data_IF_687079312628
#
_entry.id   IF_687079312628
#
_cell.length_a   1.000
_cell.length_b   1.000
_cell.length_c   1.000
_cell.angle_alpha   90.00
_cell.angle_beta   90.00
_cell.angle_gamma   90.00
#
_symmetry.space_group_name_H-M   'P 1'
#
loop_
_entity.id
_entity.type
_entity.pdbx_description
1 polymer ?
#
# COMPACT_ATOMS: atom_id res chain seq x y z
N UNK A 1 25.42 -23.95 29.51
CA UNK A 1 25.47 -22.41 29.34
C UNK A 1 25.25 -22.65 27.79
N UNK A 2 24.67 -23.30 27.33
CA UNK A 2 24.92 -23.59 25.57
C UNK A 2 23.28 -24.24 25.09
N UNK A 3 22.02 -23.39 25.45
CA UNK A 3 20.94 -23.67 24.47
C UNK A 3 19.75 -22.56 24.08
N UNK A 4 20.32 -21.03 24.09
CA UNK A 4 19.25 -20.27 24.04
C UNK A 4 20.09 -19.39 22.84
N UNK A 5 20.96 -19.79 21.85
CA UNK A 5 21.41 -18.61 20.78
C UNK A 5 20.94 -19.19 19.56
N UNK A 6 19.91 -20.46 19.45
CA UNK A 6 19.16 -20.35 17.82
C UNK A 6 18.45 -19.76 17.65
N UNK A 7 17.54 -19.01 18.75
CA UNK A 7 16.29 -18.21 18.47
C UNK A 7 16.15 -16.70 17.89
N UNK A 8 17.37 -16.40 17.72
CA UNK A 8 17.63 -14.82 17.72
C UNK A 8 18.40 -14.45 16.32
N UNK A 9 18.22 -15.73 16.01
CA UNK A 9 19.24 -15.24 14.18
C UNK A 9 18.21 -14.37 12.94
N UNK A 10 16.62 -14.59 13.33
CA UNK A 10 15.68 -14.12 12.20
C UNK A 10 15.41 -12.30 12.74
N UNK A 11 15.33 -12.44 14.23
CA UNK A 11 15.33 -11.07 14.38
C UNK A 11 16.07 -10.20 14.14
N UNK A 12 17.45 -10.11 14.01
CA UNK A 12 18.77 -9.66 13.53
C UNK A 12 18.88 -9.52 12.22
N UNK A 13 18.45 -10.54 11.43
CA UNK A 13 18.01 -10.33 9.95
C UNK A 13 17.06 -9.26 9.19
N UNK A 14 15.63 -9.23 10.44
CA UNK A 14 15.15 -8.12 10.07
C UNK A 14 15.28 -6.58 10.86
N UNK A 15 16.08 -6.64 11.52
CA UNK A 15 16.70 -5.65 11.92
C UNK A 15 17.17 -5.09 11.20
N UNK A 16 18.70 -5.64 10.55
CA UNK A 16 19.82 -5.04 9.69
C UNK A 16 19.22 -5.20 8.30
N UNK A 17 18.10 -5.45 7.58
CA UNK A 17 17.04 -5.44 6.70
C UNK A 17 17.03 -3.74 6.78
N UNK A 18 15.64 -3.25 7.80
CA UNK A 18 15.66 -2.33 7.99
C UNK A 18 16.44 -1.09 7.90
N UNK A 19 17.67 -1.35 8.37
CA UNK A 19 18.63 -0.40 8.30
C UNK A 19 19.44 0.02 6.90
N UNK A 20 19.73 -1.20 6.65
CA UNK A 20 20.24 -1.31 4.85
C UNK A 20 18.97 -1.12 3.79
N UNK A 21 17.95 -0.80 4.16
CA UNK A 21 17.12 -0.18 3.27
C UNK A 21 16.91 0.94 3.47
N UNK A 22 16.74 1.45 4.86
CA UNK A 22 16.38 3.01 5.27
C UNK A 22 17.74 3.93 4.42
N UNK A 23 19.02 2.87 4.04
CA UNK A 23 20.34 3.27 3.48
C UNK A 23 19.87 3.45 2.19
N UNK A 24 19.49 2.13 1.84
CA UNK A 24 19.39 2.30 0.02
C UNK A 24 18.29 3.45 -0.51
N UNK A 25 17.27 3.34 0.30
CA UNK A 25 16.53 4.78 0.07
C UNK A 25 17.40 6.11 0.23
N UNK A 26 18.78 6.30 0.43
CA UNK A 26 19.78 7.50 0.07
C UNK A 26 20.54 6.80 -0.99
N UNK A 27 20.78 7.45 -2.31
CA UNK A 27 21.76 7.27 -2.69
C UNK A 27 23.17 7.41 -2.18
N UNK A 28 23.73 6.33 -2.51
CA UNK A 28 25.95 6.13 -2.35
C UNK A 28 26.06 6.96 -2.95
N UNK A 29 26.74 8.30 -2.27
CA UNK A 29 27.18 9.25 -3.19
C UNK A 29 28.45 8.69 -3.23
N UNK A 30 29.35 8.16 -4.46
CA UNK A 30 30.49 8.50 -5.05
C UNK A 30 31.19 9.88 -5.18
N UNK A 31 32.16 9.95 -3.76
CA UNK A 31 32.93 11.36 -3.47
C UNK A 31 33.48 11.15 -5.81
N UNK A 32 32.47 12.01 -6.25
CA UNK A 32 33.35 12.54 -7.88
C UNK A 32 32.22 13.15 -8.74
N UNK A 33 31.98 14.59 -8.24
CA UNK A 33 31.49 15.25 -9.13
C UNK A 33 29.92 15.22 -10.00
N UNK A 34 28.89 15.04 -9.32
CA UNK A 34 27.58 15.33 -9.68
C UNK A 34 26.83 15.94 -8.49
N UNK A 35 26.10 17.37 -9.23
CA UNK A 35 24.88 18.08 -8.90
C UNK A 35 24.11 17.42 -8.51
N UNK A 36 23.72 17.38 -7.33
CA UNK A 36 22.24 17.14 -6.58
C UNK A 36 21.61 18.36 -7.23
N UNK A 37 20.49 17.77 -7.59
CA UNK A 37 19.66 18.64 -8.09
C UNK A 37 18.48 18.33 -7.80
N UNK A 38 17.83 19.00 -6.89
CA UNK A 38 16.77 18.92 -5.90
C UNK A 38 15.87 19.70 -6.75
N UNK A 39 15.27 18.70 -7.46
CA UNK A 39 13.75 19.23 -8.75
C UNK A 39 12.83 19.61 -8.00
N UNK A 40 12.87 21.09 -7.67
CA UNK A 40 11.22 21.68 -7.72
C UNK A 40 10.98 21.93 -9.00
N UNK A 41 9.96 21.30 -8.85
CA UNK A 41 9.27 21.49 -10.44
C UNK A 41 8.79 22.74 -10.69
N UNK A 42 9.37 23.45 -11.43
CA UNK A 42 8.60 24.57 -12.02
C UNK A 42 7.64 24.11 -13.41
N UNK A 43 6.89 23.73 -13.66
CA UNK A 43 6.20 22.75 -15.16
C UNK A 43 5.16 24.07 -15.63
N UNK A 44 5.15 24.07 -16.73
CA UNK A 44 4.39 25.49 -17.24
C UNK A 44 4.03 24.07 -18.60
N UNK A 45 2.38 24.37 -18.89
CA UNK A 45 1.65 23.51 -18.63
C UNK A 45 1.46 23.52 -20.88
N UNK A 46 2.38 23.97 -21.46
CA UNK A 46 2.05 23.67 -22.99
C UNK A 46 2.16 22.64 -24.00
N UNK A 47 2.61 21.79 -23.27
CA UNK A 47 2.45 20.40 -24.12
C UNK A 47 2.01 19.37 -24.41
N UNK A 48 0.72 18.94 -23.61
CA UNK A 48 -0.08 18.64 -24.00
C UNK A 48 -1.60 19.02 -23.91
N UNK A 49 -2.49 18.65 -24.73
CA UNK A 49 -3.46 19.30 -25.11
C UNK A 49 -4.25 19.16 -23.65
N UNK A 50 -3.99 18.91 -22.03
CA UNK A 50 -4.88 19.41 -21.08
C UNK A 50 -4.87 20.51 -20.62
N UNK A 51 -6.22 21.16 -20.80
CA UNK A 51 -6.56 22.53 -19.79
C UNK A 51 -5.22 22.94 -19.04
N UNK A 52 -4.73 24.03 -18.41
CA UNK A 52 -3.16 24.53 -18.12
C UNK A 52 -4.41 24.40 -16.54
N UNK A 53 -6.16 24.98 -16.30
CA UNK A 53 -6.55 25.55 -15.28
C UNK A 53 -6.47 24.33 -14.35
N UNK A 54 -6.35 22.92 -14.46
CA UNK A 54 -6.15 21.71 -13.16
C UNK A 54 -4.95 21.52 -12.76
N UNK A 55 -3.61 21.85 -12.92
CA UNK A 55 -2.45 21.21 -12.99
C UNK A 55 -1.70 23.10 -11.74
N UNK A 56 -2.93 23.23 -10.82
CA UNK A 56 -2.38 24.68 -9.51
C UNK A 56 -1.06 23.21 -8.92
N UNK A 57 -0.24 23.80 -8.31
CA UNK A 57 0.67 23.37 -7.23
C UNK A 57 -0.09 22.75 -6.08
N UNK A 58 -0.77 21.66 -6.26
CA UNK A 58 -1.02 21.03 -5.39
C UNK A 58 -0.15 20.17 -4.15
N UNK A 59 -0.52 20.73 -3.04
CA UNK A 59 0.26 20.50 -1.84
C UNK A 59 0.24 18.75 -1.58
N UNK A 60 0.47 17.55 -1.86
CA UNK A 60 0.41 16.24 -1.29
C UNK A 60 0.99 16.04 -0.07
N UNK A 61 0.48 15.61 0.53
CA UNK A 61 0.53 15.05 1.98
C UNK A 61 2.38 14.28 2.62
N UNK A 62 2.48 13.77 0.80
CA UNK A 62 4.43 13.64 1.08
C UNK A 62 5.21 13.49 -0.47
N UNK A 63 5.85 13.13 -0.39
CA UNK A 63 6.73 13.28 -1.91
C UNK A 63 6.23 12.24 -2.23
N UNK A 64 6.35 12.59 -3.85
CA UNK A 64 6.35 11.05 -4.65
C UNK A 64 7.93 10.36 -4.79
N UNK A 65 7.92 8.89 -4.33
CA UNK A 65 8.68 7.73 -4.14
C UNK A 65 9.05 6.61 -5.12
N UNK A 66 10.08 6.62 -5.95
CA UNK A 66 10.01 5.58 -7.08
C UNK A 66 11.54 4.43 -6.35
N UNK A 67 10.95 3.04 -6.57
CA UNK A 67 11.68 2.12 -6.14
C UNK A 67 11.50 1.29 -7.57
N UNK A 68 12.98 0.29 -7.57
CA UNK A 68 12.81 -0.22 -8.82
C UNK A 68 12.41 -1.91 -8.00
N UNK A 69 11.63 -2.44 -8.59
CA UNK A 69 10.81 -3.81 -8.34
C UNK A 69 11.03 -4.92 -8.97
N UNK A 70 12.41 -5.66 -9.00
CA UNK A 70 12.80 -6.28 -10.03
C UNK A 70 13.87 -6.14 -10.81
N UNK A 71 14.23 -6.62 -12.01
CA UNK A 71 14.84 -5.99 -13.07
C UNK A 71 14.83 -5.11 -14.56
N UNK A 72 13.31 -4.99 -14.79
CA UNK A 72 12.74 -3.98 -15.32
C UNK A 72 11.50 -3.11 -15.09
N UNK A 73 11.41 -3.50 -13.91
CA UNK A 73 9.83 -2.89 -13.39
C UNK A 73 9.88 -2.01 -12.16
N UNK A 74 9.93 -0.55 -12.42
CA UNK A 74 9.71 0.16 -11.08
C UNK A 74 8.39 0.52 -10.54
N UNK A 75 8.43 0.88 -9.01
CA UNK A 75 6.90 1.04 -8.47
C UNK A 75 7.35 2.64 -8.11
N UNK A 76 6.40 3.61 -8.68
CA UNK A 76 6.09 4.79 -8.28
C UNK A 76 4.55 4.73 -7.06
N UNK A 77 4.97 4.99 -5.19
CA UNK A 77 4.33 5.57 -4.92
C UNK A 77 3.59 7.12 -4.78
N UNK A 78 2.77 7.65 -5.41
CA UNK A 78 2.31 8.51 -5.80
C UNK A 78 0.45 8.81 -4.63
N UNK A 79 1.27 9.82 -4.03
CA UNK A 79 0.38 10.30 -3.20
C UNK A 79 -0.66 10.78 -3.83
N UNK A 80 -1.98 11.14 -3.38
CA UNK A 80 -3.07 11.77 -3.95
C UNK A 80 -3.96 12.28 -3.03
N UNK A 81 -5.25 13.15 -3.45
CA UNK A 81 -6.07 13.56 -2.54
C UNK A 81 -5.36 14.21 -1.03
N UNK A 82 -5.86 13.94 -0.08
CA UNK A 82 -5.65 14.28 1.21
C UNK A 82 -4.58 13.41 2.08
N UNK A 83 -4.68 12.12 1.89
CA UNK A 83 -3.74 10.98 2.61
C UNK A 83 -3.76 9.73 2.15
N UNK A 84 -4.20 9.63 0.68
CA UNK A 84 -4.26 8.51 -0.40
C UNK A 84 -3.52 8.20 -0.95
N UNK A 85 -2.88 6.96 -1.05
CA UNK A 85 -1.86 6.71 -2.18
C UNK A 85 -2.46 5.93 -3.70
N UNK A 86 -2.11 6.38 -4.77
CA UNK A 86 -2.10 5.57 -5.70
C UNK A 86 -0.50 4.66 -6.46
N UNK A 87 -0.65 3.75 -6.76
CA UNK A 87 0.62 3.44 -6.82
C UNK A 87 1.13 3.34 -9.06
N UNK A 88 2.00 2.90 -8.89
CA UNK A 88 2.10 3.14 -10.65
C UNK A 88 3.21 2.00 -10.55
N UNK A 89 3.09 0.77 -11.67
CA UNK A 89 4.38 -0.08 -11.72
C UNK A 89 4.63 0.20 -13.17
N UNK A 90 5.95 0.63 -13.02
CA UNK A 90 6.25 1.17 -14.45
C UNK A 90 7.24 -0.42 -15.41
N UNK A 91 7.00 -0.79 -16.24
CA UNK A 91 7.99 -1.50 -17.23
C UNK A 91 8.92 -0.65 -17.90
N UNK A 92 10.21 -0.07 -17.81
CA UNK A 92 11.57 -0.01 -18.62
C UNK A 92 11.62 -0.42 -19.85
N UNK A 93 11.60 -1.88 -20.02
CA UNK A 93 11.99 -2.06 -21.62
C UNK A 93 10.59 -1.96 -22.42
N UNK A 94 9.64 -2.54 -21.61
CA UNK A 94 8.02 -2.55 -22.59
C UNK A 94 7.90 -1.40 -23.17
N UNK A 95 7.87 -0.35 -22.07
CA UNK A 95 7.26 1.14 -21.46
C UNK A 95 5.57 0.90 -21.92
N UNK A 96 5.45 -0.10 -20.47
CA UNK A 96 4.08 -0.42 -20.21
C UNK A 96 4.12 -0.29 -19.10
N UNK A 97 2.82 0.44 -18.57
CA UNK A 97 2.16 1.19 -17.23
C UNK A 97 1.11 0.25 -16.39
N UNK A 98 0.77 0.07 -15.30
CA UNK A 98 0.00 -0.09 -14.57
C UNK A 98 -0.48 0.41 -13.44
N UNK A 99 -1.76 1.39 -13.65
CA UNK A 99 -2.09 1.75 -11.86
C UNK A 99 -3.02 1.02 -11.29
N UNK A 100 -2.72 1.62 -9.81
CA UNK A 100 -3.67 0.96 -8.78
C UNK A 100 -3.88 1.92 -8.19
N UNK A 101 -5.67 1.89 -8.01
CA UNK A 101 -6.45 3.01 -7.15
C UNK A 101 -6.14 4.76 -8.00
N UNK A 102 -6.19 5.02 -8.94
CA UNK A 102 -5.84 6.13 -9.59
C UNK A 102 -6.83 7.24 -9.64
N UNK A 103 -7.31 7.56 -7.96
CA UNK A 103 -8.37 8.03 -7.87
C UNK A 103 -8.27 9.58 -8.52
N UNK A 104 -7.07 10.39 -8.75
CA UNK A 104 -6.67 11.62 -9.06
C UNK A 104 -5.91 11.26 -10.25
N UNK A 105 -6.77 11.55 -11.32
CA UNK A 105 -6.20 10.87 -12.67
C UNK A 105 -4.83 12.20 -13.71
N UNK A 106 -5.02 12.94 -12.82
CA UNK A 106 -3.73 14.50 -12.89
C UNK A 106 -2.64 14.19 -12.69
N UNK A 107 -2.17 13.98 -11.50
CA UNK A 107 -0.68 13.12 -11.45
C UNK A 107 -0.15 11.95 -11.56
N UNK A 108 -1.20 10.95 -11.53
CA UNK A 108 -1.03 9.40 -12.36
C UNK A 108 -0.63 9.62 -14.03
N UNK A 109 -1.50 10.39 -14.42
CA UNK A 109 -1.71 10.70 -16.35
C UNK A 109 -0.14 11.40 -16.31
N UNK A 110 -0.19 12.92 -15.37
CA UNK A 110 1.43 13.19 -15.53
C UNK A 110 2.91 12.45 -15.52
N UNK A 111 2.82 11.70 -14.48
CA UNK A 111 3.67 11.01 -14.05
C UNK A 111 3.48 9.92 -14.79
N UNK A 112 2.73 9.61 -15.53
CA UNK A 112 2.92 8.35 -16.49
C UNK A 112 3.28 9.16 -18.22
N UNK A 113 2.24 10.17 -18.55
CA UNK A 113 2.69 10.69 -19.94
C UNK A 113 4.06 11.53 -19.92
N UNK A 114 4.69 12.11 -18.99
CA UNK A 114 5.40 13.19 -18.82
C UNK A 114 6.68 12.91 -18.73
N UNK A 115 7.20 11.73 -18.16
CA UNK A 115 8.26 11.29 -17.53
C UNK A 115 9.37 10.42 -18.77
N UNK A 116 10.16 11.70 -19.63
CA UNK A 116 10.86 10.90 -20.48
C UNK A 116 10.70 10.99 -22.18
N UNK A 117 9.01 11.86 -22.68
CA UNK A 117 8.92 12.27 -24.12
C UNK A 117 8.73 10.78 -25.09
N UNK A 118 8.55 9.75 -23.93
CA UNK A 118 8.34 8.19 -24.63
C UNK A 118 6.88 8.05 -24.85
N UNK A 119 6.42 7.05 -25.73
CA UNK A 119 5.08 6.79 -25.60
C UNK A 119 4.70 5.99 -24.46
N UNK A 120 4.38 6.35 -23.76
CA UNK A 120 4.08 4.72 -23.04
C UNK A 120 2.53 4.03 -23.01
N UNK A 121 2.69 2.81 -22.95
CA UNK A 121 1.22 2.03 -22.81
C UNK A 121 0.70 1.97 -21.48
N UNK A 122 -0.17 2.68 -21.14
CA UNK A 122 -1.55 2.20 -19.91
C UNK A 122 -2.10 0.94 -20.33
N UNK A 123 -1.84 -0.39 -19.88
CA UNK A 123 -2.25 -1.52 -19.91
C UNK A 123 -2.90 -1.86 -18.73
N UNK A 124 -3.43 -1.38 -17.68
CA UNK A 124 -4.61 -1.95 -16.97
C UNK A 124 -4.35 -0.57 -15.36
N UNK A 125 -5.42 -0.78 -15.41
CA UNK A 125 -6.15 -0.36 -14.22
C UNK A 125 -6.52 -1.31 -13.19
N UNK A 126 -5.71 -1.42 -11.85
CA UNK A 126 -6.18 -2.38 -11.27
C UNK A 126 -6.68 -1.70 -9.93
N UNK A 127 -7.93 -1.75 -9.13
CA UNK A 127 -9.02 -1.36 -8.39
C UNK A 127 -9.24 -2.20 -7.22
N UNK A 128 -8.99 -1.83 -6.26
CA UNK A 128 -8.93 -2.65 -4.95
C UNK A 128 -10.19 -2.95 -4.36
N UNK A 129 -11.02 -1.44 -4.64
CA UNK A 129 -12.74 -1.63 -4.15
C UNK A 129 -13.25 0.07 -4.73
N UNK A 130 -14.50 -0.11 -4.78
CA UNK A 130 -15.65 0.72 -5.59
C UNK A 130 -15.65 2.59 -4.41
N UNK A 131 -14.98 2.34 -3.77
CA UNK A 131 -14.68 3.82 -3.46
C UNK A 131 -14.08 4.91 -4.23
N UNK A 132 -14.50 6.26 -4.31
CA UNK A 132 -14.37 7.18 -5.00
C UNK A 132 -12.96 7.30 -4.91
N UNK A 133 -12.05 7.27 -3.65
CA UNK A 133 -10.90 8.34 -3.36
C UNK A 133 -9.83 6.99 -3.95
N UNK A 134 -10.80 5.43 -4.19
CA UNK A 134 -9.80 5.11 -4.93
C UNK A 134 -9.98 4.80 -6.54
N UNK A 135 -11.48 4.41 -6.73
CA UNK A 135 -11.61 3.93 -8.33
C UNK A 135 -12.05 5.46 -8.95
N UNK A 136 -12.14 6.64 -8.39
CA UNK A 136 -12.78 7.91 -8.85
C UNK A 136 -12.28 8.54 -10.51
N UNK A 137 -11.01 7.77 -10.71
CA UNK A 137 -10.23 8.59 -11.77
C UNK A 137 -10.65 7.66 -12.80
N UNK A 138 -10.93 6.19 -12.81
CA UNK A 138 -11.11 5.12 -13.65
C UNK A 138 -11.51 5.76 -15.18
N UNK A 139 -13.17 6.63 -14.69
CA UNK A 139 -13.52 6.62 -16.12
C UNK A 139 -12.38 7.99 -16.75
N UNK A 140 -12.41 8.75 -15.61
CA UNK A 140 -11.41 9.97 -16.58
C UNK A 140 -10.16 10.02 -17.43
N UNK A 141 -9.30 8.84 -16.71
CA UNK A 141 -8.14 8.23 -17.75
C UNK A 141 -8.52 7.08 -19.12
N UNK A 142 -9.90 6.46 -18.89
CA UNK A 142 -10.40 5.58 -19.84
C UNK A 142 -10.44 6.70 -21.33
N UNK A 143 -11.63 7.89 -20.47
CA UNK A 143 -12.45 8.67 -21.56
C UNK A 143 -11.29 9.48 -22.21
N UNK A 144 -9.90 9.67 -21.75
CA UNK A 144 -8.73 9.88 -21.91
C UNK A 144 -8.02 9.18 -22.68
N UNK A 145 -7.62 8.36 -22.42
CA UNK A 145 -7.22 7.36 -23.82
C UNK A 145 -7.82 7.11 -24.95
N UNK A 146 -9.22 7.03 -24.63
CA UNK A 146 -10.27 7.08 -25.87
C UNK A 146 -9.99 8.57 -26.98
N UNK A 147 -9.78 9.52 -26.15
CA UNK A 147 -10.09 10.69 -27.06
C UNK A 147 -8.68 10.61 -27.69
N UNK A 148 -7.98 10.14 -27.74
CA UNK A 148 -6.58 10.59 -27.69
C UNK A 148 -5.68 9.21 -28.41
N UNK A 149 -7.16 8.50 -28.90
CA UNK A 149 -6.62 7.04 -29.71
C UNK A 149 -5.37 6.47 -29.41
N UNK A 150 -5.75 6.13 -28.02
CA UNK A 150 -4.67 5.53 -26.89
C UNK A 150 -5.72 3.80 -26.70
N UNK A 151 -5.14 2.80 -27.16
CA UNK A 151 -5.59 1.80 -26.83
C UNK A 151 -5.68 1.47 -25.29
N UNK A 152 -7.53 1.20 -25.04
CA UNK A 152 -7.82 1.56 -23.85
C UNK A 152 -7.52 0.46 -22.67
N UNK A 153 -7.00 0.74 -21.26
CA UNK A 153 -6.86 -0.38 -20.22
C UNK A 153 -7.71 -0.98 -19.94
N UNK A 154 -7.35 -2.33 -19.45
CA UNK A 154 -8.00 -3.26 -18.58
C UNK A 154 -8.46 -2.37 -17.23
N UNK A 155 -9.47 -2.52 -17.23
CA UNK A 155 -9.81 -1.95 -15.56
C UNK A 155 -10.69 -3.25 -14.91
N UNK A 156 -9.48 -3.66 -14.03
CA UNK A 156 -9.77 -4.75 -13.00
C UNK A 156 -10.20 -4.62 -11.62
N UNK A 157 -10.85 -5.63 -11.06
CA UNK A 157 -11.38 -5.52 -9.91
C UNK A 157 -12.68 -6.72 -9.45
N UNK A 158 -13.08 -6.50 -8.47
CA UNK A 158 -14.28 -7.38 -7.77
C UNK A 158 -15.43 -7.31 -7.80
N UNK A 159 -15.72 -5.99 -7.57
CA UNK A 159 -16.95 -5.19 -7.71
C UNK A 159 -17.61 -4.27 -8.63
N UNK A 160 -18.57 -4.96 -8.88
CA UNK A 160 -19.12 -3.97 -10.34
C UNK A 160 -19.86 -2.93 -10.17
N UNK A 161 -19.65 -2.44 -9.23
CA UNK A 161 -19.79 -0.86 -8.95
C UNK A 161 -18.16 -0.28 -9.29
N UNK A 162 -17.65 -0.48 -9.55
CA UNK A 162 -16.32 -0.33 -9.77
C UNK A 162 -16.31 0.62 -11.27
N UNK A 163 -16.15 1.95 -11.97
CA UNK A 163 -16.21 2.42 -13.01
C UNK A 163 -15.20 1.72 -14.35
N UNK A 164 -15.80 2.21 -15.54
CA UNK A 164 -15.23 1.03 -15.94
C UNK A 164 -14.83 0.00 -16.30
N UNK A 165 -15.43 -0.98 -15.52
CA UNK A 165 -14.64 -2.65 -15.21
C UNK A 165 -14.81 -3.31 -16.36
N UNK A 166 -13.64 -3.63 -16.65
CA UNK A 166 -13.21 -4.58 -17.91
C UNK A 166 -13.30 -6.00 -17.27
N UNK A 167 -12.73 -6.08 -16.39
CA UNK A 167 -12.15 -7.56 -16.07
C UNK A 167 -12.36 -7.80 -14.72
N UNK A 168 -13.98 -8.50 -14.41
CA UNK A 168 -14.43 -8.94 -13.35
C UNK A 168 -12.76 -10.31 -12.50
N UNK A 169 -11.98 -10.29 -11.70
CA UNK A 169 -11.69 -11.40 -10.79
C UNK A 169 -12.29 -12.02 -9.93
N UNK A 170 -11.74 -13.00 -9.64
CA UNK A 170 -12.00 -14.26 -8.85
C UNK A 170 -11.21 -13.95 -7.75
N UNK A 171 -11.63 -14.61 -6.56
CA UNK A 171 -10.71 -15.25 -5.61
C UNK A 171 -9.46 -16.27 -5.97
N UNK A 172 -8.36 -16.05 -5.54
CA UNK A 172 -7.53 -16.71 -5.81
C UNK A 172 -6.87 -16.91 -7.82
N UNK A 173 -8.06 -15.72 -8.11
CA UNK A 173 -7.81 -15.83 -9.75
C UNK A 173 -5.74 -14.77 -10.08
N UNK A 174 -5.10 -16.04 -10.89
CA UNK A 174 -3.68 -15.19 -11.52
C UNK A 174 -4.06 -14.73 -12.79
N UNK A 175 -3.07 -13.73 -12.83
CA UNK A 175 -3.23 -13.27 -14.58
C UNK A 175 -1.78 -12.53 -14.27
N UNK A 176 -1.24 -12.21 -15.14
CA UNK A 176 0.41 -11.72 -15.46
C UNK A 176 0.20 -10.21 -15.71
N UNK A 177 1.15 -9.97 -15.87
CA UNK A 177 1.40 -8.22 -16.18
C UNK A 177 2.63 -8.34 -16.83
N UNK A 178 2.80 -7.31 -17.90
CA UNK A 178 4.30 -6.90 -18.96
C UNK A 178 4.69 -8.28 -19.33
N UNK A 179 3.73 -9.06 -20.05
CA UNK A 179 3.98 -10.23 -20.57
C UNK A 179 4.59 -11.92 -19.92
N UNK A 180 4.55 -11.37 -18.14
CA UNK A 180 4.62 -12.51 -17.66
C UNK A 180 6.00 -12.21 -16.65
N UNK A 181 6.43 -11.07 -16.67
CA UNK A 181 7.25 -10.68 -15.40
C UNK A 181 6.98 -10.65 -14.01
N UNK A 182 5.47 -10.15 -14.06
CA UNK A 182 4.96 -10.09 -13.03
C UNK A 182 3.95 -10.53 -12.78
N UNK A 183 4.01 -11.99 -11.92
CA UNK A 183 2.44 -12.07 -11.83
C UNK A 183 1.83 -12.16 -10.40
N UNK A 184 0.49 -11.48 -10.89
CA UNK A 184 -0.38 -10.87 -10.07
C UNK A 184 -1.34 -12.34 -9.22
N UNK A 185 -1.99 -12.57 -7.89
CA UNK A 185 -2.58 -13.32 -7.26
C UNK A 185 -3.41 -12.43 -6.89
N UNK A 186 -5.34 -12.96 -6.81
CA UNK A 186 -6.27 -11.33 -6.84
C UNK A 186 -6.81 -12.66 -5.18
N UNK A 187 -6.46 -11.72 -4.00
CA UNK A 187 -7.36 -12.11 -2.99
C UNK A 187 -8.26 -11.72 -2.67
N UNK A 188 -9.49 -11.78 -2.68
CA UNK A 188 -10.47 -11.59 -2.42
C UNK A 188 -10.70 -11.42 -0.39
N UNK A 189 -11.00 -10.11 -0.50
CA UNK A 189 -10.99 -9.80 1.09
C UNK A 189 -12.12 -8.91 1.73
N UNK A 190 -13.65 -9.63 1.50
CA UNK A 190 -14.89 -8.52 2.29
C UNK A 190 -14.61 -8.20 3.25
N UNK A 191 -14.88 -6.73 3.92
CA UNK A 191 -15.15 -6.54 5.00
C UNK A 191 -15.33 -4.59 4.51
N UNK A 192 -14.47 -4.00 4.27
CA UNK A 192 -14.12 -2.57 4.15
C UNK A 192 -15.38 -2.35 3.47
N UNK A 193 -15.26 -2.93 2.16
CA UNK A 193 -16.42 -3.06 1.11
C UNK A 193 -16.40 -4.53 1.21
N UNK A 194 -17.75 -5.18 0.47
CA UNK A 194 -18.10 -6.28 -0.01
C UNK A 194 -17.50 -7.04 -0.89
N UNK A 195 -16.85 -6.09 -2.06
CA UNK A 195 -16.39 -5.86 -3.01
C UNK A 195 -14.89 -5.69 -3.22
N UNK A 196 -14.20 -5.94 -1.96
CA UNK A 196 -12.79 -5.76 -1.86
C UNK A 196 -12.06 -6.75 -2.60
N UNK A 197 -10.39 -6.32 -3.20
CA UNK A 197 -9.72 -7.29 -3.56
C UNK A 197 -8.57 -6.72 -3.14
N UNK A 198 -7.35 -7.58 -2.81
CA UNK A 198 -6.08 -7.60 -2.43
C UNK A 198 -5.20 -8.21 -3.56
N UNK A 199 -4.02 -7.13 -4.22
CA UNK A 199 -3.70 -7.82 -5.48
C UNK A 199 -2.11 -7.93 -5.05
N UNK A 200 -1.78 -9.52 -4.99
CA UNK A 200 -0.67 -10.14 -4.53
C UNK A 200 0.19 -9.97 -5.75
N UNK A 201 1.46 -9.71 -5.78
CA UNK A 201 2.23 -9.52 -7.04
C UNK A 201 3.90 -10.41 -6.88
N UNK A 202 4.13 -10.80 -7.71
CA UNK A 202 5.49 -11.14 -7.31
C UNK A 202 6.17 -11.27 -8.62
N UNK A 203 7.71 -10.55 -8.79
CA UNK A 203 8.13 -10.28 -9.71
C UNK A 203 9.17 -12.05 -10.10
N UNK A 204 9.79 -12.10 -11.38
CA UNK A 204 10.27 -13.38 -11.73
C UNK A 204 11.74 -13.42 -10.86
N UNK A 205 12.28 -12.56 -10.23
CA UNK A 205 13.70 -12.12 -9.66
C UNK A 205 13.21 -12.50 -7.89
N UNK A 206 14.51 -12.36 -7.24
CA UNK A 206 14.36 -12.68 -5.86
C UNK A 206 13.50 -11.59 -5.11
N UNK A 207 13.54 -10.49 -6.03
CA UNK A 207 12.97 -9.26 -5.28
C UNK A 207 11.46 -9.71 -4.05
N UNK A 208 11.30 -8.31 -2.97
CA UNK A 208 10.22 -8.67 -2.28
C UNK A 208 9.18 -8.68 -2.76
N UNK A 209 7.99 -9.24 -2.86
CA UNK A 209 6.67 -9.48 -3.38
C UNK A 209 6.14 -8.21 -2.60
N UNK A 210 5.34 -7.74 -3.41
CA UNK A 210 4.33 -6.25 -3.19
C UNK A 210 2.37 -7.14 -3.01
N UNK A 211 2.46 -6.29 -1.70
CA UNK A 211 0.92 -6.72 -1.60
C UNK A 211 0.00 -5.19 -1.72
N UNK A 212 -0.77 -4.76 -2.60
CA UNK A 212 -1.43 -3.97 -3.19
C UNK A 212 -2.65 -4.32 -2.63
N UNK A 213 -3.22 -3.63 -0.88
CA UNK A 213 -4.09 -4.07 0.03
C UNK A 213 -5.25 -3.42 0.12
N UNK A 214 -5.06 -1.89 -0.61
CA UNK A 214 -5.97 -0.60 -0.48
C UNK A 214 -6.89 -0.53 0.98
N UNK A 215 -7.93 -0.85 1.39
CA UNK A 215 -8.59 -0.80 2.83
C UNK A 215 -8.45 -1.54 3.23
N UNK A 216 -8.12 -2.93 3.23
CA UNK A 216 -8.36 -3.94 4.10
C UNK A 216 -7.25 -4.02 5.27
N UNK A 217 -5.65 -3.95 4.39
CA UNK A 217 -4.90 -3.81 5.87
C UNK A 217 -3.97 -2.34 5.47
N UNK A 218 -4.17 -1.83 6.65
CA UNK A 218 -2.86 -0.62 6.93
C UNK A 218 -1.56 -0.96 7.50
N UNK A 219 -0.74 0.26 7.27
CA UNK A 219 0.71 -0.02 8.19
C UNK A 219 0.08 0.05 9.99
N UNK A 220 0.25 -0.56 10.42
CA UNK A 220 -0.19 -0.72 11.99
C UNK A 220 -2.10 -0.78 12.27
N UNK A 221 -2.96 -0.68 11.07
CA UNK A 221 -4.48 -0.79 10.96
C UNK A 221 -5.13 -1.86 10.23
N UNK A 222 -6.40 -1.62 10.26
CA UNK A 222 -7.21 -2.23 8.94
C UNK A 222 -8.51 -1.46 8.75
N UNK A 223 -9.01 -1.66 7.52
CA UNK A 223 -9.86 -0.84 7.19
C UNK A 223 -11.14 -0.60 8.56
N UNK A 224 -12.34 0.46 8.18
CA UNK A 224 -13.22 0.52 9.06
C UNK A 224 -14.27 -0.74 8.38
N UNK A 225 -15.41 -1.36 9.17
CA UNK A 225 -16.20 -2.12 8.58
C UNK A 225 -17.72 -1.56 7.62
N UNK A 226 -17.44 -1.25 6.84
CA UNK A 226 -18.77 -0.43 6.33
C UNK A 226 -19.72 -1.57 5.60
N UNK A 227 -19.17 -2.59 4.93
CA UNK A 227 -20.31 -3.82 4.09
C UNK A 227 -19.16 -5.18 4.59
N UNK A 228 -19.40 -5.09 5.81
CA UNK A 228 -18.91 -6.61 6.50
C UNK A 228 -18.85 -6.41 7.77
N UNK A 229 -18.17 -7.03 8.59
CA UNK A 229 -18.37 -7.72 10.11
C UNK A 229 -17.13 -8.35 10.75
N UNK A 230 -16.64 -8.38 11.64
CA UNK A 230 -15.15 -8.95 12.54
C UNK A 230 -15.21 -9.83 11.95
N UNK A 231 -15.71 -10.60 11.57
CA UNK A 231 -16.06 -12.44 11.32
C UNK A 231 -14.74 -12.16 9.66
N UNK A 232 -15.78 -11.47 8.98
CA UNK A 232 -14.95 -10.94 7.57
C UNK A 232 -13.81 -10.19 7.45
N UNK A 233 -13.63 -9.51 8.69
CA UNK A 233 -12.55 -8.32 8.43
C UNK A 233 -11.17 -9.65 9.05
N UNK A 234 -11.61 -10.61 9.88
CA UNK A 234 -10.81 -11.28 10.93
C UNK A 234 -10.13 -12.73 9.34
N UNK A 235 -11.12 -13.37 8.70
CA UNK A 235 -10.74 -14.09 7.73
C UNK A 235 -10.07 -13.50 6.56
N UNK A 236 -10.52 -12.71 6.22
CA UNK A 236 -9.33 -11.87 5.35
C UNK A 236 -8.09 -11.33 5.67
N UNK A 237 -8.27 -11.04 6.91
CA UNK A 237 -6.52 -10.52 7.26
C UNK A 237 -5.56 -11.97 7.82
N UNK A 238 -6.68 -13.17 7.87
CA UNK A 238 -5.73 -14.73 7.61
C UNK A 238 -5.74 -14.96 6.92
N UNK A 239 -6.51 -14.76 5.49
CA UNK A 239 -6.05 -15.07 4.48
C UNK A 239 -4.76 -14.79 3.69
N UNK A 240 -4.69 -13.03 3.68
CA UNK A 240 -3.27 -12.05 3.75
C UNK A 240 -2.48 -12.82 4.49
N UNK A 241 -1.97 -13.28 5.60
CA UNK A 241 -1.06 -13.43 5.97
C UNK A 241 -0.97 -15.08 6.14
N UNK A 242 -1.44 -16.31 5.84
CA UNK A 242 -1.51 -17.14 5.16
C UNK A 242 -1.39 -17.34 3.53
N UNK A 243 -1.54 -16.32 2.82
CA UNK A 243 -1.21 -16.86 1.49
C UNK A 243 -0.37 -15.93 0.80
N UNK A 244 -0.07 -14.78 1.47
CA UNK A 244 1.46 -13.93 1.37
C UNK A 244 3.12 -13.90 2.31
N UNK A 245 4.06 -13.77 1.42
CA UNK A 245 5.22 -14.00 2.54
C UNK A 245 5.19 -12.65 3.53
N UNK A 246 5.55 -13.19 4.84
CA UNK A 246 6.37 -12.33 5.52
C UNK A 246 7.14 -10.96 4.84
N UNK A 247 7.93 -11.49 4.07
CA UNK A 247 9.00 -10.32 3.11
C UNK A 247 8.02 -9.19 2.33
N UNK A 248 7.37 -9.48 1.96
CA UNK A 248 6.16 -8.65 1.41
C UNK A 248 5.59 -7.05 1.80
N UNK A 249 6.04 -6.44 1.00
CA UNK A 249 5.78 -5.03 1.05
C UNK A 249 4.39 -4.62 0.98
N UNK A 250 3.80 -3.94 2.24
CA UNK A 250 1.99 -3.75 2.20
C UNK A 250 1.82 -2.31 1.57
N UNK A 251 1.29 -2.57 0.64
CA UNK A 251 0.62 -1.09 0.05
C UNK A 251 -0.92 -0.97 -0.05
N UNK A 252 -0.67 0.27 1.37
CA UNK A 252 -1.85 0.27 1.63
C UNK A 252 -2.59 1.97 1.28
N UNK A 253 -3.69 1.51 0.99
CA UNK A 253 -4.29 3.12 0.84
C UNK A 253 -4.55 4.48 0.61
N UNK A 254 -3.85 4.25 2.02
CA UNK A 254 -3.72 5.88 3.19
C UNK A 254 -2.36 5.36 3.75
N UNK A 255 -2.40 6.91 4.36
CA UNK A 255 -1.56 7.02 4.93
C UNK A 255 -1.64 7.39 6.55
N UNK A 256 -2.29 6.32 7.27
CA UNK A 256 -3.21 6.45 8.22
C UNK A 256 -2.03 5.90 9.71
N UNK A 257 -0.39 5.72 9.11
CA UNK A 257 -0.08 4.41 9.89
C UNK A 257 0.46 5.23 11.33
N UNK A 258 1.21 6.57 11.00
CA UNK A 258 1.37 6.95 12.98
C UNK A 258 0.20 7.50 14.19
N UNK A 259 -1.49 7.38 13.48
CA UNK A 259 -2.32 7.00 13.75
C UNK A 259 -2.92 5.44 14.13
N UNK A 260 -2.40 5.03 13.50
CA UNK A 260 -2.55 3.54 13.51
C UNK A 260 -1.60 2.68 14.54
N UNK A 261 -0.23 3.33 14.60
CA UNK A 261 0.46 3.06 15.38
C UNK A 261 0.23 3.98 16.97
N UNK A 262 0.22 4.71 16.76
CA UNK A 262 -0.39 5.64 18.51
C UNK A 262 -1.62 4.75 19.15
N UNK A 263 -2.38 4.46 18.19
CA UNK A 263 -3.59 3.44 18.75
C UNK A 263 -2.97 1.79 19.60
N UNK A 264 -1.80 1.56 18.36
CA UNK A 264 -1.44 0.11 18.31
C UNK A 264 -0.53 0.46 20.10
N UNK A 265 -0.05 1.16 20.43
CA UNK A 265 0.66 1.94 21.43
C UNK A 265 -0.32 1.90 22.69
N UNK A 266 -1.62 2.74 22.46
CA UNK A 266 -1.95 2.74 23.53
C UNK A 266 -3.17 1.37 23.69
N UNK A 267 -2.93 0.29 23.47
CA UNK A 267 -3.63 -1.37 23.54
C UNK A 267 -2.13 -1.63 24.35
N UNK A 268 -1.18 -1.88 23.37
CA UNK A 268 0.06 -2.57 24.07
C UNK A 268 1.43 -1.33 24.18
N UNK A 269 1.35 -0.67 25.11
CA UNK A 269 2.08 0.06 25.60
C UNK A 269 3.58 -0.22 26.11
N UNK A 270 3.52 -1.90 26.17
CA UNK A 270 4.73 -2.40 26.61
C UNK A 270 5.42 -2.80 25.45
N UNK A 271 4.61 -3.09 23.96
CA UNK A 271 5.22 -3.88 22.78
C UNK A 271 6.06 -2.94 22.56
N UNK A 272 7.79 -3.18 21.86
CA UNK A 272 8.50 -2.70 21.76
C UNK A 272 8.87 -2.61 20.18
N UNK A 273 8.19 -3.32 19.40
CA UNK A 273 8.26 -3.30 18.32
C UNK A 273 7.22 -2.39 17.72
N UNK A 274 6.09 -1.73 18.82
CA UNK A 274 5.47 -0.81 18.37
C UNK A 274 6.35 0.57 18.41
N UNK A 275 6.56 0.66 19.54
CA UNK A 275 7.42 1.77 19.71
C UNK A 275 8.65 1.84 18.86
N UNK A 276 9.50 1.09 17.85
CA UNK A 276 10.36 0.98 16.97
C UNK A 276 9.50 1.35 15.58
N UNK A 277 8.35 0.85 15.30
CA UNK A 277 7.66 0.94 14.40
C UNK A 277 7.08 2.72 14.54
N UNK A 278 7.15 3.46 15.48
CA UNK A 278 6.64 4.68 15.65
C UNK A 278 7.47 5.56 15.49
N UNK A 279 8.93 5.15 15.92
CA UNK A 279 10.17 5.96 15.84
C UNK A 279 10.46 6.66 14.15
N UNK A 280 10.67 4.97 13.57
CA UNK A 280 10.76 4.74 11.95
C UNK A 280 10.00 5.50 11.54
N UNK A 281 8.94 5.51 11.31
CA UNK A 281 7.16 6.03 10.98
C UNK A 281 7.50 7.30 11.10
N UNK A 282 8.21 8.07 12.30
CA UNK A 282 8.10 9.48 12.44
C UNK A 282 9.25 10.07 11.52
N UNK A 283 9.92 9.65 11.46
CA UNK A 283 11.28 9.85 10.71
C UNK A 283 11.13 10.57 9.37
N UNK A 284 10.28 9.18 8.86
CA UNK A 284 9.96 9.57 7.27
C UNK A 284 8.70 10.45 7.13
N UNK A 285 8.04 10.69 8.09
CA UNK A 285 6.77 11.83 8.05
C UNK A 285 7.35 12.93 8.52
N UNK A 286 8.15 13.48 9.17
CA UNK A 286 8.88 14.60 9.00
C UNK A 286 9.85 15.05 8.26
N UNK A 287 10.50 14.21 7.54
CA UNK A 287 11.24 14.23 5.97
C UNK A 287 9.86 14.32 4.71
N UNK A 288 8.23 14.69 5.15
CA UNK A 288 7.93 14.25 3.96
C UNK A 288 7.58 12.62 3.14
N UNK A 289 8.24 11.83 3.58
CA UNK A 289 8.47 10.55 2.83
C UNK A 289 6.75 9.68 3.64
N UNK A 290 6.63 9.01 2.16
CA UNK A 290 5.63 8.20 2.40
C UNK A 290 6.03 6.66 3.65
N UNK A 291 5.29 6.48 4.34
CA UNK A 291 5.72 5.13 5.05
C UNK A 291 5.38 3.40 4.45
N UNK A 292 4.80 3.67 3.67
CA UNK A 292 4.33 2.20 2.86
C UNK A 292 5.35 1.47 2.92
N UNK A 293 6.61 2.19 2.39
CA UNK A 293 7.20 1.11 1.53
C UNK A 293 8.60 0.30 2.67
N UNK A 294 8.16 1.14 4.09
CA UNK A 294 8.90 -0.02 4.98
C UNK A 294 8.11 -0.81 5.71
N UNK A 295 6.98 -0.58 5.23
CA UNK A 295 5.95 -1.52 5.92
C UNK A 295 6.18 -2.97 5.08
N UNK A 296 6.16 -4.41 6.18
CA UNK A 296 6.46 -5.38 5.52
C UNK A 296 5.03 -5.80 6.83
N UNK A 297 4.75 -7.07 5.43
CA UNK A 297 3.85 -7.93 6.53
C UNK A 297 4.21 -8.91 7.26
N UNK A 298 5.45 -9.64 8.15
CA UNK A 298 6.09 -10.17 8.94
C UNK A 298 6.37 -9.06 10.08
N UNK A 299 6.24 -7.50 9.63
CA UNK A 299 6.37 -6.84 11.02
C UNK A 299 4.93 -6.36 11.30
N UNK A 300 4.11 -6.36 10.51
CA UNK A 300 2.83 -6.00 10.78
C UNK A 300 2.17 -6.92 11.75
N UNK A 301 2.57 -8.53 11.66
CA UNK A 301 2.11 -9.63 12.47
C UNK A 301 2.92 -9.15 14.12
N UNK A 302 3.81 -8.22 14.38
CA UNK A 302 4.76 -8.36 15.29
C UNK A 302 3.99 -6.72 16.58
N UNK A 303 2.96 -5.85 15.73
CA UNK A 303 2.60 -4.53 16.42
C UNK A 303 1.22 -4.05 15.59
N UNK A 304 0.84 -4.79 14.61
CA UNK A 304 -0.46 -4.52 14.11
C UNK A 304 -1.59 -5.23 14.89
N UNK A 305 -2.76 -4.30 15.92
CA UNK A 305 -3.32 -5.14 16.65
C UNK A 305 -4.31 -5.84 16.22
N UNK A 306 -4.87 -5.24 14.64
CA UNK A 306 -5.84 -6.46 14.08
C UNK A 306 -5.27 -7.55 13.36
N UNK A 307 -3.96 -7.90 12.77
CA UNK A 307 -3.11 -9.21 13.77
C UNK A 307 -3.17 -9.95 14.51
N UNK A 308 -3.05 -9.02 15.32
CA UNK A 308 -2.62 -10.15 17.12
C UNK A 308 -3.74 -9.63 17.97
N UNK A 309 -4.84 -10.14 17.62
CA UNK A 309 -6.49 -10.15 18.23
C UNK A 309 -6.25 -11.89 18.90
N UNK A 310 -5.21 -12.91 18.70
CA UNK A 310 -5.11 -14.07 19.44
C UNK A 310 -4.17 -14.05 20.59
N UNK A 311 -3.65 -12.66 20.69
CA UNK A 311 -2.00 -12.59 21.55
C UNK A 311 -3.10 -12.14 23.12
N UNK A 312 -2.40 -12.61 24.26
CA UNK A 312 -2.80 -11.75 25.38
C UNK A 312 -3.25 -10.37 25.65
N UNK A 313 -1.83 -9.73 25.20
CA UNK A 313 -1.94 -8.15 25.10
C UNK A 313 -2.89 -7.60 24.68
N UNK A 314 -3.48 -7.94 23.47
CA UNK A 314 -4.27 -7.13 22.53
C UNK A 314 -5.86 -7.69 23.38
N UNK A 315 -5.87 -8.96 23.60
CA UNK A 315 -7.15 -9.60 24.53
C UNK A 315 -7.41 -8.69 25.94
N UNK A 316 -6.17 -8.82 26.75
CA UNK A 316 -6.67 -7.96 27.83
C UNK A 316 -6.42 -6.41 27.88
N UNK A 317 -6.33 -5.70 26.48
CA UNK A 317 -6.62 -4.35 26.30
C UNK A 317 -8.33 -3.95 26.07
N UNK A 318 -8.82 -4.87 25.60
CA UNK A 318 -10.36 -5.10 25.13
C UNK A 318 -11.38 -5.19 26.15
N UNK A 319 -11.05 -6.64 27.28
CA UNK A 319 -11.66 -7.38 28.06
C UNK A 319 -12.60 -6.36 28.80
N UNK A 320 -13.47 -5.98 29.37
CA UNK A 320 -14.71 -5.56 29.85
C UNK A 320 -14.50 -5.81 31.51
N UNK A 321 -14.24 -7.01 31.53
CA UNK A 321 -14.33 -7.95 32.95
C UNK A 321 -12.84 -8.99 32.92
N UNK A 322 -12.82 -9.10 33.90
CA UNK A 322 -10.85 -10.13 34.04
C UNK A 322 -11.10 -11.34 33.56
N UNK A 323 -12.52 -11.77 34.46
CA UNK A 323 -12.59 -13.81 34.04
C UNK A 323 -12.80 -13.82 31.92
N UNK A 324 -13.52 -12.63 31.42
CA UNK A 324 -13.83 -12.75 30.43
C UNK A 324 -13.09 -13.50 29.13
N UNK A 325 -13.55 -14.43 28.39
CA UNK A 325 -12.65 -15.35 27.58
C UNK A 325 -13.58 -14.70 26.50
N UNK A 326 -12.75 -14.29 25.46
CA UNK A 326 -12.71 -13.81 24.03
C UNK A 326 -12.22 -14.46 22.86
N UNK A 327 -13.10 -14.84 21.87
CA UNK A 327 -12.47 -15.13 21.17
C UNK A 327 -11.93 -14.03 19.83
N UNK A 328 -11.09 -15.02 18.82
CA UNK A 328 -10.14 -13.79 18.04
C UNK A 328 -10.99 -12.70 17.68
N UNK A 329 -12.40 -12.98 16.96
CA UNK A 329 -13.33 -12.69 16.38
C UNK A 329 -14.26 -11.32 17.58
N UNK A 330 -14.56 -12.09 18.70
CA UNK A 330 -14.69 -11.07 19.65
C UNK A 330 -13.83 -9.53 19.62
N UNK A 331 -12.68 -10.25 19.78
CA UNK A 331 -11.47 -9.35 20.44
C UNK A 331 -11.26 -8.37 18.93
N UNK A 332 -11.53 -8.82 17.54
CA UNK A 332 -11.36 -7.82 16.47
C UNK A 332 -12.38 -6.62 16.45
N UNK A 333 -13.75 -6.87 16.61
CA UNK A 333 -14.76 -6.48 17.08
C UNK A 333 -14.34 -5.25 17.96
N UNK A 334 -14.34 -5.47 19.43
CA UNK A 334 -13.69 -4.40 20.21
C UNK A 334 -12.58 -4.17 19.93
N UNK A 335 -11.28 -4.49 19.52
CA UNK A 335 -10.61 -3.15 18.83
C UNK A 335 -10.85 -2.55 17.59
N UNK A 336 -11.77 -3.32 17.04
CA UNK A 336 -12.31 -1.65 15.87
C UNK A 336 -13.13 -1.07 16.28
N UNK A 337 -14.00 -1.27 17.17
CA UNK A 337 -14.93 -0.73 17.82
C UNK A 337 -14.46 0.88 18.77
N UNK A 338 -13.25 0.31 19.00
CA UNK A 338 -12.80 0.76 20.12
C UNK A 338 -11.53 2.15 19.49
N UNK A 339 -11.07 1.16 18.79
CA UNK A 339 -10.50 2.62 17.11
C UNK A 339 -11.44 3.59 16.68
N UNK A 340 -12.49 3.31 16.45
CA UNK A 340 -13.53 3.75 15.85
C UNK A 340 -13.75 5.40 17.05
N UNK A 341 -13.88 5.36 17.85
CA UNK A 341 -14.37 5.80 18.87
C UNK A 341 -13.04 6.30 19.58
N UNK A 342 -11.67 5.99 19.24
CA UNK A 342 -10.62 6.50 19.85
C UNK A 342 -10.05 7.78 19.59
N UNK A 343 -9.69 8.77 19.87
CA UNK A 343 -8.86 9.84 19.66
C UNK A 343 -7.79 10.29 20.47
N UNK A 344 -6.30 10.20 19.19
CA UNK A 344 -5.10 10.90 19.43
C UNK A 344 -4.87 11.49 20.30
N UNK A 345 -4.73 11.44 21.67
CA UNK A 345 -4.13 12.02 22.63
C UNK A 345 -2.80 12.94 22.63
#
# INVERSE_FOLDING_TARGET
FLRGARQRLPFLLLFFSHLTEMLSLFPRTSLLGRRLTWGTCPFTSEKVGVSPSRFEKRCYHSVLLEKEVGDAVSLTVLPILDDNYAYLLHHHRRQEVVMIDPADPGIALTHALQNRGRKFSLTSILTTHHHWDHAGGNEEIVQTCQSNGIKLPDVVGYDDRIPCLTHRVKDFEEFDLFGGEVRVQCLFTPCHTSGHVCFYMKTNDSSPPLLFSGDTLFFGGCGRFFEGTSTNMYESLQKITTHCLDTSHVLSGHEYTLSNLKYASFLEPTNRDIQNAIQGVQFLRQSGIPSVLSCFLGGEKTYNPFLRVGNEGVKKAVKEREEEELTPVEVMKRVRKKKDNWKPS
#
